data_IF_528031641852
#
_entry.id   IF_528031641852
#
_cell.length_a   1.000
_cell.length_b   1.000
_cell.length_c   1.000
_cell.angle_alpha   90.00
_cell.angle_beta   90.00
_cell.angle_gamma   90.00
#
_symmetry.space_group_name_H-M   'P 1'
#
loop_
_entity.id
_entity.type
_entity.pdbx_description
1 polymer ?
#
# COMPACT_ATOMS: atom_id res chain seq x y z
N UNK A 1 8.02 4.71 13.11
CA UNK A 1 6.71 4.16 13.89
C UNK A 1 5.65 4.66 13.53
N UNK A 2 4.69 5.45 12.62
CA UNK A 2 3.49 5.07 12.09
C UNK A 2 3.57 4.33 11.19
N UNK A 3 4.55 4.17 10.27
CA UNK A 3 4.59 3.58 9.06
C UNK A 3 5.10 1.86 10.12
N UNK A 4 5.23 1.42 10.58
CA UNK A 4 5.80 0.46 11.33
C UNK A 4 4.50 -0.09 12.07
N UNK A 5 3.05 0.47 12.50
CA UNK A 5 1.91 0.30 13.04
C UNK A 5 1.38 -0.01 12.01
N UNK A 6 1.52 0.63 10.60
CA UNK A 6 0.32 0.69 9.59
C UNK A 6 0.83 -0.71 8.91
N UNK A 7 1.74 -1.20 8.85
CA UNK A 7 2.46 -2.27 8.21
C UNK A 7 2.12 -3.54 8.99
N UNK A 8 1.84 -3.50 10.15
CA UNK A 8 1.71 -4.34 11.37
C UNK A 8 -0.05 -4.55 10.76
N UNK A 9 -0.73 -3.37 11.07
CA UNK A 9 -2.29 -3.54 10.56
C UNK A 9 -2.64 -4.29 9.54
N UNK A 10 -1.45 -3.88 8.48
CA UNK A 10 -2.24 -4.32 6.81
C UNK A 10 -1.51 -5.86 7.07
N UNK A 11 -0.88 -6.43 7.82
CA UNK A 11 -0.29 -7.86 7.57
C UNK A 11 -1.25 -8.35 8.57
N UNK A 12 -1.68 -8.14 9.53
CA UNK A 12 -2.48 -9.01 10.67
C UNK A 12 -4.00 -8.90 9.60
N UNK A 13 -4.54 -8.04 8.76
CA UNK A 13 -6.07 -7.74 8.29
C UNK A 13 -5.66 -8.88 6.73
N UNK A 14 -4.29 -9.18 6.52
CA UNK A 14 -4.12 -10.07 5.06
C UNK A 14 -4.29 -11.34 5.77
N UNK A 15 -3.64 -11.53 6.77
CA UNK A 15 -3.83 -12.68 7.63
C UNK A 15 -5.12 -12.99 8.02
N UNK A 16 -5.91 -12.10 8.07
CA UNK A 16 -6.91 -12.10 8.92
C UNK A 16 -8.31 -12.97 7.88
N UNK A 17 -7.87 -12.00 6.13
CA UNK A 17 -8.64 -12.02 5.23
C UNK A 17 -8.65 -14.00 4.72
N UNK A 18 -6.92 -13.93 4.74
CA UNK A 18 -6.62 -14.94 4.52
C UNK A 18 -7.35 -16.28 5.17
N UNK A 19 -7.61 -16.20 6.23
CA UNK A 19 -7.77 -17.18 7.30
C UNK A 19 -9.60 -17.44 6.97
N UNK A 20 -10.46 -15.93 6.85
CA UNK A 20 -11.56 -15.82 6.84
C UNK A 20 -12.00 -16.73 5.08
N UNK A 21 -10.66 -16.92 4.34
CA UNK A 21 -11.26 -17.55 2.79
C UNK A 21 -11.16 -19.26 3.39
N UNK A 22 -10.45 -19.35 4.34
CA UNK A 22 -9.70 -21.10 4.44
C UNK A 22 -8.62 -21.04 3.62
N UNK A 23 -7.57 -20.16 3.06
CA UNK A 23 -6.60 -20.62 2.19
C UNK A 23 -5.40 -20.70 3.52
N UNK A 24 -4.43 -21.43 2.94
CA UNK A 24 -3.23 -21.69 3.65
C UNK A 24 -2.39 -20.91 3.19
N UNK A 25 -1.27 -20.51 3.52
CA UNK A 25 -0.23 -19.81 3.19
C UNK A 25 0.41 -19.80 1.52
N UNK A 26 0.89 -21.05 1.92
CA UNK A 26 1.02 -21.77 0.62
C UNK A 26 -0.01 -21.56 -0.30
N UNK A 27 -1.06 -21.66 -0.37
CA UNK A 27 -2.37 -21.24 -1.48
C UNK A 27 -2.02 -19.53 -1.55
N UNK A 28 -2.37 -18.93 -0.71
CA UNK A 28 -2.62 -17.28 -0.70
C UNK A 28 -0.38 -17.21 -1.74
N UNK A 29 0.26 -17.69 -0.98
CA UNK A 29 1.91 -17.60 -2.01
C UNK A 29 1.62 -17.51 -3.73
N UNK A 30 1.08 -18.60 -3.33
CA UNK A 30 0.70 -19.45 -4.87
C UNK A 30 0.15 -18.02 -6.17
N UNK A 31 -1.00 -18.11 -5.33
CA UNK A 31 -1.78 -16.76 -5.91
C UNK A 31 -1.47 -15.66 -6.25
N UNK A 32 -0.42 -14.92 -5.13
CA UNK A 32 0.15 -13.73 -5.42
C UNK A 32 1.68 -14.09 -6.69
N UNK A 33 1.97 -15.01 -6.65
CA UNK A 33 2.83 -15.39 -7.45
C UNK A 33 4.63 -14.94 -6.37
N UNK A 34 4.46 -15.14 -5.14
CA UNK A 34 5.12 -14.73 -4.69
C UNK A 34 5.60 -16.20 -3.88
N UNK A 35 6.86 -16.24 -3.34
CA UNK A 35 7.14 -17.32 -2.19
C UNK A 35 6.61 -17.50 -0.86
N UNK A 36 6.19 -18.50 0.10
CA UNK A 36 5.14 -18.54 1.54
C UNK A 36 6.39 -17.78 2.04
N UNK A 37 7.94 -17.70 2.74
CA UNK A 37 8.76 -16.96 2.69
C UNK A 37 8.39 -15.31 3.16
N UNK A 38 8.08 -14.98 1.86
CA UNK A 38 7.38 -13.42 1.52
C UNK A 38 6.31 -13.50 2.09
N UNK A 39 5.21 -14.11 1.99
CA UNK A 39 4.16 -13.93 2.56
C UNK A 39 4.35 -13.50 3.75
N UNK A 40 4.89 -14.70 4.49
CA UNK A 40 5.38 -14.41 5.98
C UNK A 40 5.58 -13.62 6.59
N UNK A 41 6.26 -12.37 5.94
CA UNK A 41 7.16 -11.49 6.80
C UNK A 41 5.74 -10.75 6.10
N UNK A 42 5.22 -10.45 5.18
CA UNK A 42 4.04 -9.44 4.63
C UNK A 42 2.83 -9.40 5.82
N UNK A 43 2.48 -11.00 6.51
CA UNK A 43 1.92 -11.47 7.33
C UNK A 43 2.23 -10.48 8.87
N UNK A 44 3.51 -10.60 8.75
CA UNK A 44 4.08 -10.31 9.81
C UNK A 44 4.50 -8.48 10.01
N UNK A 45 4.21 -7.59 8.96
CA UNK A 45 4.15 -6.51 8.95
C UNK A 45 5.66 -6.02 8.31
N UNK A 46 6.56 -6.51 8.26
CA UNK A 46 7.94 -6.24 7.88
C UNK A 46 7.78 -4.94 6.82
N UNK A 47 8.79 -4.15 7.36
CA UNK A 47 9.11 -2.97 6.71
C UNK A 47 9.69 -2.85 5.28
N UNK A 48 10.71 -4.11 5.14
CA UNK A 48 11.76 -4.60 4.42
C UNK A 48 10.89 -4.93 2.95
N UNK A 49 9.71 -5.50 2.96
CA UNK A 49 8.83 -5.82 1.43
C UNK A 49 8.36 -4.66 0.88
N UNK A 50 8.80 -4.92 -0.51
CA UNK A 50 7.97 -4.12 -1.19
C UNK A 50 6.32 -3.55 -0.93
N UNK A 51 6.35 -2.06 -0.89
CA UNK A 51 5.25 -1.51 -0.53
C UNK A 51 4.15 -2.43 -1.70
N UNK A 52 4.22 -2.37 -2.91
CA UNK A 52 3.73 -3.10 -4.00
C UNK A 52 2.58 -4.65 -4.09
N UNK A 53 4.21 -5.57 -3.26
CA UNK A 53 3.39 -6.89 -2.29
C UNK A 53 2.28 -6.56 -1.71
N UNK A 54 2.30 -5.41 -0.98
CA UNK A 54 1.36 -5.69 0.58
C UNK A 54 -0.07 -5.18 -0.40
N UNK A 55 -0.04 -4.53 -1.32
CA UNK A 55 -1.17 -4.22 -2.39
C UNK A 55 -1.96 -4.90 -2.86
N UNK A 56 -1.02 -6.11 -3.49
CA UNK A 56 -1.19 -7.31 -4.51
C UNK A 56 -1.83 -8.38 -3.24
N UNK A 57 -1.29 -8.54 -2.22
CA UNK A 57 -1.99 -10.03 -1.44
C UNK A 57 -2.96 -9.52 -0.73
N UNK A 58 -3.57 -7.90 -0.34
CA UNK A 58 -4.09 -7.31 0.07
C UNK A 58 -5.61 -7.40 -0.83
N UNK A 59 -5.66 -7.22 -2.30
CA UNK A 59 -6.71 -6.89 -3.30
C UNK A 59 -6.92 -8.59 -3.08
N UNK A 60 -6.22 -9.61 -3.25
CA UNK A 60 -6.19 -11.27 -3.37
C UNK A 60 -7.21 -11.25 -1.99
N UNK A 61 -7.24 -11.14 -0.94
CA UNK A 61 -8.23 -11.10 0.61
C UNK A 61 -9.14 -10.67 0.48
N UNK A 62 -9.34 -9.32 -0.57
CA UNK A 62 -10.33 -8.69 -0.45
C UNK A 62 -10.79 -7.32 -0.16
N UNK A 63 -9.42 -6.81 0.50
CA UNK A 63 -8.93 -5.36 1.20
C UNK A 63 -8.90 -4.87 0.43
N UNK A 64 -9.80 -3.21 0.57
CA UNK A 64 -9.85 -2.34 -0.86
C UNK A 64 -9.02 -1.26 -0.26
N UNK A 65 -7.90 -0.73 -0.24
CA UNK A 65 -6.84 0.28 0.34
C UNK A 65 -7.26 1.51 0.13
N UNK A 66 -7.47 1.41 -1.51
CA UNK A 66 -7.79 2.49 -2.42
C UNK A 66 -9.34 2.98 -2.66
N UNK A 67 -9.41 2.03 -2.78
CA UNK A 67 -10.69 1.88 -3.55
C UNK A 67 -12.24 2.11 -2.58
N UNK A 68 -12.90 3.28 -3.89
CA UNK A 68 -14.27 3.56 -3.05
C UNK A 68 -15.03 3.00 -4.25
N UNK A 69 -16.37 2.79 -4.11
CA UNK A 69 -17.50 2.07 -5.09
C UNK A 69 -17.96 3.33 -5.47
N UNK A 70 -17.77 4.88 -5.26
CA UNK A 70 -18.26 5.95 -5.80
C UNK A 70 -17.16 6.90 -6.75
N UNK A 71 -15.96 6.29 -6.22
CA UNK A 71 -14.35 6.73 -6.82
C UNK A 71 -13.07 5.99 -6.77
N UNK A 72 -13.60 5.03 -8.14
CA UNK A 72 -12.57 4.24 -8.45
C UNK A 72 -11.22 5.21 -8.46
N UNK A 73 -9.86 3.81 -8.29
CA UNK A 73 -8.61 4.27 -8.70
C UNK A 73 -8.40 4.80 -9.64
N UNK A 74 -8.55 4.62 -11.10
CA UNK A 74 -8.80 5.28 -12.02
C UNK A 74 -8.70 6.23 -11.83
N UNK A 75 -9.92 7.00 -11.43
CA UNK A 75 -10.23 8.42 -11.20
C UNK A 75 -9.19 9.57 -10.60
N UNK A 76 -9.36 8.55 -9.12
CA UNK A 76 -8.15 9.70 -8.55
C UNK A 76 -6.62 9.47 -9.05
N UNK A 77 -6.38 8.74 -9.91
CA UNK A 77 -4.94 8.96 -10.72
C UNK A 77 -5.49 10.14 -11.68
N UNK A 78 -6.10 10.42 -12.38
CA UNK A 78 -6.37 11.12 -13.12
C UNK A 78 -7.03 12.69 -12.54
N UNK A 79 -7.61 12.71 -11.05
CA UNK A 79 -7.95 13.60 -10.65
C UNK A 79 -6.21 14.34 -10.09
N UNK A 80 -5.56 13.27 -9.74
CA UNK A 80 -4.47 13.75 -9.26
C UNK A 80 -3.66 14.47 -10.41
N UNK A 81 -3.40 13.66 -11.56
CA UNK A 81 -2.73 13.90 -12.83
C UNK A 81 -3.20 15.43 -12.85
N UNK A 82 -4.31 15.75 -13.01
CA UNK A 82 -4.58 17.00 -13.33
C UNK A 82 -4.33 18.41 -12.56
N UNK A 83 -4.46 17.74 -11.00
CA UNK A 83 -3.95 18.77 -9.84
C UNK A 83 -2.58 18.96 -10.50
N UNK A 84 -1.83 18.07 -10.78
CA UNK A 84 -0.38 18.38 -11.15
C UNK A 84 0.16 19.06 -11.96
N UNK A 85 -0.80 18.95 -13.13
CA UNK A 85 -0.44 19.75 -14.35
C UNK A 85 -0.94 20.97 -14.12
N UNK A 86 -1.40 21.25 -12.72
CA UNK A 86 -1.54 22.79 -12.96
C UNK A 86 -1.00 23.61 -12.04
N UNK A 87 0.26 22.87 -11.80
CA UNK A 87 1.37 23.43 -10.70
C UNK A 87 2.21 23.32 -11.40
N UNK A 88 3.86 24.26 -10.85
CA UNK A 88 4.97 24.05 -11.95
C UNK A 88 5.46 22.77 -11.96
N UNK A 89 6.24 22.46 -13.18
CA UNK A 89 7.17 21.23 -13.03
C UNK A 89 8.16 21.54 -12.05
N UNK A 90 9.04 23.05 -11.68
CA UNK A 90 9.37 23.13 -10.63
C UNK A 90 9.01 23.76 -9.65
N UNK A 91 9.59 23.70 -8.03
CA UNK A 91 9.10 24.36 -6.86
C UNK A 91 10.13 25.18 -7.16
N UNK A 92 10.35 26.09 -6.87
CA UNK A 92 11.20 27.41 -6.49
C UNK A 92 10.87 27.31 -5.07
N UNK A 93 12.09 27.08 -3.99
CA UNK A 93 12.07 27.78 -2.78
C UNK A 93 12.31 28.70 -2.40
N UNK A 94 11.31 29.62 -1.58
CA UNK A 94 11.43 30.96 -1.26
C UNK A 94 12.19 31.36 -0.43
N UNK A 95 12.23 31.51 0.20
CA UNK A 95 13.13 31.55 1.27
C UNK A 95 13.31 31.15 2.14
N UNK A 96 13.91 31.71 2.53
CA UNK A 96 14.24 31.73 2.87
C UNK A 96 14.56 31.49 4.13
N UNK A 97 13.88 31.98 3.87
CA UNK A 97 14.16 31.10 4.90
C UNK A 97 14.06 30.93 5.83
N UNK A 98 13.59 30.55 6.02
CA UNK A 98 13.69 29.90 6.72
C UNK A 98 13.91 29.23 7.03
N UNK A 99 13.63 28.57 6.98
CA UNK A 99 14.17 28.21 7.53
C UNK A 99 14.48 27.22 7.30
N UNK A 100 14.88 27.09 7.77
CA UNK A 100 15.11 26.45 7.64
C UNK A 100 14.96 25.40 8.63
N UNK A 101 14.80 24.98 8.19
CA UNK A 101 14.18 24.29 8.91
C UNK A 101 13.73 23.48 8.77
N UNK A 102 13.93 23.20 8.06
CA UNK A 102 13.71 22.00 8.00
C UNK A 102 13.91 21.61 8.08
#
# INVERSE_FOLDING_TARGET
KYAIEATSLLGEQIKLGRKQRKWSEKSLAERAGISRATLQKIENGEMSCAIGLYFEVATLVGLNLFEDNNFPLSRQMEQTKDKLALLPKRIQSKIKVVDDDF
#
